data_IF_525003990123
#
_entry.id   IF_525003990123
#
_cell.length_a   1.000
_cell.length_b   1.000
_cell.length_c   1.000
_cell.angle_alpha   90.00
_cell.angle_beta   90.00
_cell.angle_gamma   90.00
#
_symmetry.space_group_name_H-M   'P 1'
#
loop_
_entity.id
_entity.type
_entity.pdbx_description
1 polymer ?
#
# COMPACT_ATOMS: atom_id res chain seq x y z
N UNK A 1 6.24 -3.78 -24.10
CA UNK A 1 5.89 -3.49 -23.08
C UNK A 1 7.80 -4.37 -22.14
N UNK A 2 8.49 -3.44 -21.63
CA UNK A 2 9.23 -4.30 -20.85
C UNK A 2 9.26 -4.12 -19.20
N UNK A 3 9.01 -5.77 -19.04
CA UNK A 3 8.48 -5.49 -17.36
C UNK A 3 9.76 -5.30 -16.55
N UNK A 4 9.65 -4.60 -15.45
CA UNK A 4 10.54 -3.80 -14.58
C UNK A 4 11.02 -4.95 -13.67
N UNK A 5 12.41 -4.80 -13.38
CA UNK A 5 12.98 -6.42 -12.71
C UNK A 5 12.48 -5.76 -11.39
N UNK A 6 11.79 -7.15 -10.65
CA UNK A 6 12.02 -7.44 -9.29
C UNK A 6 12.40 -6.50 -8.08
N UNK A 7 13.91 -6.18 -8.26
CA UNK A 7 14.29 -5.28 -6.91
C UNK A 7 13.94 -3.65 -7.50
N UNK A 8 13.94 -3.42 -8.57
CA UNK A 8 13.31 -2.12 -8.63
C UNK A 8 12.05 -1.92 -8.65
N UNK A 9 10.90 -2.71 -8.46
CA UNK A 9 9.27 -3.11 -8.01
C UNK A 9 9.24 -3.30 -6.57
N UNK A 10 10.41 -3.76 -6.15
CA UNK A 10 10.65 -3.95 -4.53
C UNK A 10 11.19 -2.42 -4.01
N UNK A 11 11.97 -1.51 -4.55
CA UNK A 11 11.93 -0.41 -4.33
C UNK A 11 11.42 0.96 -4.23
N UNK A 12 10.58 0.53 -5.34
CA UNK A 12 9.56 1.50 -5.52
C UNK A 12 8.49 1.82 -5.08
N UNK A 13 8.13 -0.07 -4.86
CA UNK A 13 6.74 0.30 -3.71
C UNK A 13 7.43 0.53 -2.40
N UNK A 14 8.57 0.05 -1.95
CA UNK A 14 8.97 0.32 -0.66
C UNK A 14 8.81 1.73 -0.12
N UNK A 15 9.09 2.81 -1.08
CA UNK A 15 9.53 4.01 -1.17
C UNK A 15 7.75 4.47 -1.25
N UNK A 16 6.77 4.42 -2.06
CA UNK A 16 5.33 4.89 -2.16
C UNK A 16 4.79 4.41 -0.70
N UNK A 17 4.93 3.30 -0.40
CA UNK A 17 4.39 2.76 1.06
C UNK A 17 5.02 3.56 2.13
N UNK A 18 6.06 3.72 2.17
CA UNK A 18 6.90 4.75 2.97
C UNK A 18 6.46 6.17 3.11
N UNK A 19 6.56 6.83 2.05
CA UNK A 19 5.36 8.03 1.89
C UNK A 19 3.88 8.54 1.70
N UNK A 20 3.41 7.10 1.85
CA UNK A 20 1.98 6.78 2.00
C UNK A 20 1.74 6.95 3.58
N UNK A 21 2.59 5.77 4.75
CA UNK A 21 2.92 5.88 5.89
C UNK A 21 3.12 7.12 6.53
N UNK A 22 4.13 7.97 5.70
CA UNK A 22 3.80 9.11 6.77
C UNK A 22 2.98 10.52 6.46
N UNK A 23 2.21 10.26 5.07
CA UNK A 23 0.60 10.82 5.05
C UNK A 23 -0.11 10.62 6.13
N UNK A 24 -0.64 9.65 5.85
CA UNK A 24 -1.51 8.55 6.33
C UNK A 24 -1.35 8.92 7.83
N UNK A 25 -0.07 8.84 8.63
CA UNK A 25 0.02 9.04 9.92
C UNK A 25 -0.26 10.35 10.47
N UNK A 26 -0.69 11.44 9.50
CA UNK A 26 -0.82 12.88 9.13
C UNK A 26 -2.58 12.99 9.01
N UNK A 27 -3.23 11.96 9.25
CA UNK A 27 -4.98 11.95 8.35
C UNK A 27 -4.85 12.40 7.00
N UNK A 28 -4.18 12.55 6.34
CA UNK A 28 -3.83 12.99 4.98
C UNK A 28 -3.99 12.08 4.13
N UNK A 29 -5.15 11.49 3.41
CA UNK A 29 -5.66 10.55 1.95
C UNK A 29 -4.74 11.60 0.49
N UNK A 30 -4.22 10.81 0.16
CA UNK A 30 -3.64 11.34 -1.28
C UNK A 30 -4.88 11.43 -2.54
N UNK A 31 -5.83 10.37 -2.81
CA UNK A 31 -7.17 10.05 -3.49
C UNK A 31 -6.34 9.99 -5.22
N UNK A 32 -5.15 10.06 -5.62
CA UNK A 32 -5.05 9.96 -6.82
C UNK A 32 -3.45 9.19 -6.93
N UNK A 33 -3.54 8.36 -5.92
CA UNK A 33 -2.10 7.29 -6.72
C UNK A 33 -2.25 6.54 -7.86
N UNK A 34 -1.14 7.01 -8.43
CA UNK A 34 -1.39 6.02 -10.28
C UNK A 34 0.64 6.47 -10.56
N UNK A 35 0.75 5.75 -11.45
CA UNK A 35 1.75 6.09 -12.19
C UNK A 35 2.04 7.49 -12.23
N UNK A 36 1.47 8.03 -13.08
CA UNK A 36 2.04 9.22 -13.84
C UNK A 36 2.17 10.19 -12.41
N UNK A 37 1.86 9.77 -11.04
CA UNK A 37 2.20 10.94 -9.91
C UNK A 37 3.24 10.09 -9.12
N UNK A 38 4.08 9.47 -9.39
CA UNK A 38 5.16 8.85 -8.87
C UNK A 38 6.39 9.02 -9.62
N UNK A 39 7.17 10.23 -9.16
CA UNK A 39 8.38 10.75 -9.65
C UNK A 39 9.57 9.88 -9.40
N UNK A 40 10.05 9.89 -10.79
CA UNK A 40 11.22 8.38 -10.68
C UNK A 40 12.51 9.01 -10.88
N UNK A 41 13.94 8.70 -9.77
CA UNK A 41 15.20 9.32 -10.50
C UNK A 41 15.68 7.69 -11.02
N UNK A 42 16.21 7.57 -11.66
CA UNK A 42 16.53 6.60 -12.34
C UNK A 42 18.40 6.55 -12.04
N UNK A 43 18.89 8.00 -12.09
CA UNK A 43 20.20 7.73 -11.36
C UNK A 43 20.57 7.33 -9.97
N UNK A 44 19.25 7.59 -8.64
CA UNK A 44 19.51 7.46 -7.04
C UNK A 44 18.20 6.53 -6.87
N UNK A 45 17.59 5.89 -7.91
CA UNK A 45 16.89 5.32 -7.51
C UNK A 45 15.57 5.55 -6.38
N UNK A 46 15.54 6.84 -6.46
CA UNK A 46 14.39 7.39 -5.53
C UNK A 46 12.93 7.69 -6.10
N UNK A 47 11.76 7.41 -5.23
CA UNK A 47 10.71 7.74 -5.84
C UNK A 47 10.23 8.98 -4.70
N UNK A 48 9.22 9.50 -5.63
CA UNK A 48 8.91 10.91 -4.99
C UNK A 48 7.23 11.09 -5.19
N UNK A 49 6.29 11.17 -4.09
CA UNK A 49 4.75 11.07 -4.72
C UNK A 49 4.86 12.64 -4.77
N UNK A 50 3.85 13.11 -6.09
CA UNK A 50 3.60 14.26 -6.45
C UNK A 50 1.97 14.90 -6.65
N UNK A 51 1.84 15.73 -6.79
CA UNK A 51 -0.01 15.99 -7.24
C UNK A 51 -0.57 15.82 -5.93
N UNK A 52 -0.47 16.71 -4.72
CA UNK A 52 -1.56 16.57 -3.70
C UNK A 52 -2.75 17.26 -4.13
N UNK A 53 -3.38 17.64 -5.37
CA UNK A 53 -4.25 18.25 -5.76
C UNK A 53 -5.84 17.61 -5.37
N UNK A 54 -5.54 16.79 -5.44
CA UNK A 54 -6.78 15.86 -5.08
C UNK A 54 -6.77 15.36 -3.30
N UNK A 55 -5.53 15.63 -2.81
CA UNK A 55 -5.16 15.11 -1.39
C UNK A 55 -6.21 15.94 -0.49
N UNK A 56 -6.15 15.07 0.81
CA UNK A 56 -7.06 15.95 1.20
C UNK A 56 -6.56 15.60 3.31
N UNK A 57 -7.62 15.89 4.11
CA UNK A 57 -7.61 15.41 5.85
C UNK A 57 -8.62 15.17 5.63
N UNK A 58 -8.80 13.84 6.44
CA UNK A 58 -9.92 12.74 6.96
C UNK A 58 -10.24 13.36 7.93
N UNK A 59 -11.60 14.02 8.29
CA UNK A 59 -11.78 14.67 9.74
C UNK A 59 -12.95 13.21 9.97
N UNK A 60 -12.94 12.91 10.77
CA UNK A 60 -14.22 11.82 11.99
C UNK A 60 -15.61 11.99 11.70
N UNK A 61 -16.13 11.38 10.92
CA UNK A 61 -17.65 11.50 10.82
C UNK A 61 -18.19 12.29 9.55
N UNK A 62 -17.24 13.21 9.04
CA UNK A 62 -17.74 13.57 7.66
C UNK A 62 -17.98 13.22 6.91
N UNK A 63 -18.72 13.26 5.75
CA UNK A 63 -19.05 12.53 4.65
C UNK A 63 -17.91 12.90 3.11
N UNK A 64 -17.41 12.04 2.59
CA UNK A 64 -16.73 12.48 1.64
C UNK A 64 -17.02 12.45 0.24
N UNK A 65 -16.65 12.98 -1.13
CA UNK A 65 -17.12 12.67 -2.19
C UNK A 65 -16.16 11.53 -2.64
N UNK A 66 -17.26 10.38 -2.93
CA UNK A 66 -16.90 9.45 -3.70
C UNK A 66 -15.89 9.36 -4.91
N UNK A 67 -16.22 10.20 -5.58
CA UNK A 67 -15.78 10.15 -7.24
C UNK A 67 -14.61 11.03 -7.12
N UNK A 68 -13.50 10.10 -6.53
CA UNK A 68 -11.94 10.55 -6.17
C UNK A 68 -11.05 9.37 -6.84
N UNK A 69 -9.83 9.33 -7.36
CA UNK A 69 -9.06 8.43 -7.60
C UNK A 69 -9.01 8.34 -9.45
N UNK A 70 -7.95 8.38 -10.08
CA UNK A 70 -7.77 7.83 -11.82
C UNK A 70 -8.42 6.55 -11.54
N UNK A 71 -9.48 6.24 -12.12
CA UNK A 71 -10.46 4.79 -12.44
C UNK A 71 -9.65 3.29 -12.29
N UNK A 72 -8.76 3.28 -12.61
CA UNK A 72 -7.93 1.87 -12.69
C UNK A 72 -7.42 1.60 -11.40
N UNK A 73 -7.04 2.71 -10.63
CA UNK A 73 -6.85 2.47 -9.21
C UNK A 73 -7.54 2.58 -8.31
N UNK A 74 -8.96 3.16 -8.51
CA UNK A 74 -9.88 3.76 -7.45
C UNK A 74 -10.22 2.20 -6.77
N UNK A 75 -10.70 2.65 -5.46
CA UNK A 75 -10.67 0.92 -4.83
C UNK A 75 -11.73 0.74 -4.83
N UNK A 76 -12.73 -0.02 -4.77
CA UNK A 76 -13.95 -1.10 -4.62
C UNK A 76 -15.03 -0.07 -3.90
N UNK A 77 -15.02 0.27 -2.47
CA UNK A 77 -15.86 0.88 -1.43
C UNK A 77 -16.03 2.49 -2.63
N UNK A 78 -15.23 3.20 -3.35
CA UNK A 78 -15.46 4.33 -3.96
C UNK A 78 -16.30 4.03 -4.98
N UNK A 79 -16.13 2.48 -5.50
CA UNK A 79 -17.11 2.60 -6.59
C UNK A 79 -18.36 2.36 -6.37
N UNK A 80 -18.59 1.74 -5.30
CA UNK A 80 -19.82 1.69 -4.51
C UNK A 80 -20.57 2.71 -3.85
N UNK A 81 -19.91 3.92 -4.11
CA UNK A 81 -20.62 5.62 -3.20
C UNK A 81 -19.68 5.58 -2.02
N UNK A 82 -19.01 4.92 -1.59
CA UNK A 82 -19.08 4.77 -0.09
C UNK A 82 -18.75 6.20 -0.01
N UNK A 83 -19.24 7.22 1.35
CA UNK A 83 -18.78 8.35 1.76
C UNK A 83 -17.81 8.10 2.46
N UNK A 84 -17.82 7.39 4.07
CA UNK A 84 -17.49 6.79 4.67
C UNK A 84 -15.67 5.98 4.87
N UNK A 85 -15.53 6.08 3.49
CA UNK A 85 -13.87 5.42 3.49
C UNK A 85 -12.85 6.22 4.10
N UNK A 86 -11.90 5.49 3.93
CA UNK A 86 -10.26 5.67 4.68
C UNK A 86 -9.31 5.75 3.67
N UNK A 87 -7.95 6.51 4.94
CA UNK A 87 -6.67 6.02 3.86
C UNK A 87 -6.22 5.04 2.89
N UNK A 88 -7.06 3.82 3.80
CA UNK A 88 -7.30 3.08 2.62
C UNK A 88 -7.18 2.45 1.06
N UNK A 89 -7.89 3.41 1.11
CA UNK A 89 -7.83 4.02 -0.97
C UNK A 89 -7.07 3.94 -1.17
N UNK A 90 -5.56 4.35 -0.77
CA UNK A 90 -4.25 4.81 -1.20
C UNK A 90 -3.89 3.75 -1.08
N UNK A 91 -4.07 2.69 -0.43
CA UNK A 91 -3.39 1.57 -0.24
C UNK A 91 -3.93 0.20 -1.10
N UNK A 92 -4.76 0.58 -1.78
CA UNK A 92 -5.84 -0.32 -2.91
C UNK A 92 -5.29 0.38 -4.09
N UNK A 93 -4.91 1.46 -4.30
CA UNK A 93 -4.20 2.02 -5.07
C UNK A 93 -3.38 1.74 -5.53
N UNK A 94 -2.15 1.50 -4.29
CA UNK A 94 -1.14 1.73 -4.59
C UNK A 94 -0.98 -0.46 -4.64
N UNK A 95 -1.68 -1.19 -4.30
CA UNK A 95 -1.84 -2.09 -4.78
C UNK A 95 -1.68 -2.73 -6.24
N UNK A 96 -2.58 -1.66 -6.49
CA UNK A 96 -2.58 -1.90 -8.79
C UNK A 96 -1.59 -1.04 -8.84
N UNK A 97 -1.27 0.14 -8.64
CA UNK A 97 0.42 -0.01 -9.09
C UNK A 97 1.47 -0.92 -9.14
N UNK A 98 1.51 -1.74 -7.62
CA UNK A 98 2.20 -2.81 -7.67
C UNK A 98 2.12 -3.90 -8.88
N UNK A 99 0.82 -4.57 -9.06
CA UNK A 99 0.26 -5.06 -9.79
C UNK A 99 1.21 -4.11 -11.25
N UNK A 100 0.82 -3.36 -11.96
CA UNK A 100 1.04 -2.91 -12.90
C UNK A 100 2.58 -2.79 -12.83
N UNK A 101 3.32 -2.54 -12.10
CA UNK A 101 4.74 -2.93 -11.99
C UNK A 101 5.08 -4.40 -12.60
N UNK A 102 4.79 -5.05 -11.85
CA UNK A 102 4.68 -6.74 -12.36
C UNK A 102 4.30 -7.29 -13.31
N UNK A 103 3.46 -6.75 -13.69
CA UNK A 103 2.57 -7.11 -15.53
C UNK A 103 3.35 -6.13 -16.48
N UNK A 104 3.49 -4.92 -16.27
CA UNK A 104 3.52 -3.96 -17.21
C UNK A 104 2.77 -3.49 -18.07
N UNK A 105 1.36 -3.51 -16.98
CA UNK A 105 0.03 -3.23 -17.85
C UNK A 105 -0.70 -2.92 -16.79
N UNK A 106 -1.85 -1.97 -16.60
CA UNK A 106 -3.03 -2.08 -15.74
C UNK A 106 -3.45 -3.21 -15.23
N UNK A 107 -3.56 -3.69 -13.96
CA UNK A 107 -4.30 -4.47 -13.49
C UNK A 107 -5.60 -4.51 -14.17
N UNK A 108 -6.40 -3.72 -13.67
CA UNK A 108 -8.12 -3.69 -13.88
C UNK A 108 -8.16 -2.22 -15.13
N UNK A 109 -8.67 -2.80 -16.13
CA UNK A 109 -8.95 -1.63 -17.37
C UNK A 109 -10.33 -1.66 -17.70
N UNK A 110 -11.61 -1.22 -16.36
CA UNK A 110 -12.60 -0.76 -16.92
C UNK A 110 -13.24 0.04 -17.61
N UNK A 111 -13.58 0.21 -18.60
CA UNK A 111 -14.06 1.79 -19.48
C UNK A 111 -15.10 2.24 -18.55
N UNK A 112 -15.46 2.20 -17.69
CA UNK A 112 -16.31 2.93 -16.61
C UNK A 112 -16.59 2.83 -15.45
N UNK A 113 -17.36 3.04 -14.18
CA UNK A 113 -17.46 2.56 -12.64
C UNK A 113 -17.55 1.28 -12.58
N UNK A 114 -18.80 1.30 -13.41
CA UNK A 114 -19.46 -0.32 -13.09
C UNK A 114 -18.37 -1.27 -14.33
N UNK A 115 -17.49 -1.27 -15.09
CA UNK A 115 -17.02 -2.31 -16.09
C UNK A 115 -15.77 -2.05 -15.17
N UNK A 116 -15.15 -1.06 -14.12
CA UNK A 116 -13.84 -1.31 -13.31
C UNK A 116 -14.57 -2.46 -12.21
N UNK A 117 -15.43 -2.50 -11.87
CA UNK A 117 -16.10 -3.16 -10.63
C UNK A 117 -16.04 -4.73 -11.57
N UNK A 118 -16.60 -5.17 -12.84
CA UNK A 118 -16.57 -5.96 -13.21
C UNK A 118 -15.14 -6.56 -13.35
N UNK A 119 -13.73 -5.47 -13.89
CA UNK A 119 -12.71 -6.25 -13.90
C UNK A 119 -12.38 -6.42 -12.62
N UNK A 120 -12.33 -5.43 -11.75
CA UNK A 120 -11.87 -6.02 -9.90
C UNK A 120 -12.37 -7.57 -9.79
N UNK A 121 -13.64 -8.20 -9.95
CA UNK A 121 -14.81 -9.50 -10.02
C UNK A 121 -13.88 -10.29 -10.28
N UNK A 122 -13.45 -9.95 -11.74
CA UNK A 122 -12.64 -11.15 -12.66
C UNK A 122 -11.51 -11.80 -12.16
N UNK A 123 -11.12 -10.92 -10.82
CA UNK A 123 -9.69 -11.18 -10.29
C UNK A 123 -9.81 -11.76 -9.42
N UNK A 124 -10.55 -11.16 -8.20
CA UNK A 124 -10.48 -11.11 -7.15
C UNK A 124 -12.06 -11.98 -6.24
N UNK A 125 -12.66 -12.13 -7.52
CA UNK A 125 -14.32 -13.18 -7.42
C UNK A 125 -15.45 -12.32 -6.69
N UNK A 126 -16.61 -12.59 -6.86
CA UNK A 126 -17.59 -11.85 -6.28
C UNK A 126 -17.51 -12.09 -5.14
N UNK A 127 -17.48 -10.81 -4.46
CA UNK A 127 -17.80 -10.26 -3.04
C UNK A 127 -19.01 -10.76 -2.40
N UNK A 128 -18.34 -11.17 -1.21
CA UNK A 128 -19.48 -11.87 0.12
C UNK A 128 -20.06 -10.56 0.27
N UNK A 129 -21.36 -11.17 0.73
CA UNK A 129 -22.47 -9.72 1.62
C UNK A 129 -21.70 -9.16 2.47
N UNK A 130 -20.69 -9.89 3.09
CA UNK A 130 -20.05 -9.28 4.27
C UNK A 130 -18.90 -8.02 3.60
N UNK A 131 -18.33 -8.63 2.69
CA UNK A 131 -17.48 -7.64 1.73
C UNK A 131 -18.17 -6.17 1.71
N UNK A 132 -19.18 -6.16 0.87
CA UNK A 132 -20.37 -5.27 0.11
C UNK A 132 -20.62 -4.68 1.95
N UNK A 133 -21.02 -5.24 2.67
CA UNK A 133 -21.21 -4.51 3.96
C UNK A 133 -19.99 -3.75 4.67
N UNK A 134 -18.88 -4.26 4.58
CA UNK A 134 -17.91 -3.61 4.98
C UNK A 134 -17.21 -2.53 3.67
N UNK A 135 -17.48 -2.44 2.52
CA UNK A 135 -17.54 -1.32 1.77
C UNK A 135 -18.46 0.01 1.78
N UNK A 136 -19.54 -0.64 1.56
CA UNK A 136 -20.73 0.39 1.74
C UNK A 136 -21.93 -0.30 2.75
N UNK A 137 -21.75 0.14 3.62
CA UNK A 137 -23.05 -0.17 4.85
C UNK A 137 -24.54 0.21 3.41
N UNK A 138 -24.85 1.46 3.27
CA UNK A 138 -25.78 1.80 2.91
C UNK A 138 -26.27 0.85 1.05
N UNK A 139 -25.38 0.63 0.45
CA UNK A 139 -25.11 -0.26 -0.60
C UNK A 139 -26.22 -1.14 -0.60
N UNK A 140 -27.58 -1.30 -1.53
CA UNK A 140 -28.83 -2.06 -1.50
C UNK A 140 -28.10 -3.41 -1.52
N UNK A 141 -29.05 -4.27 -0.85
CA UNK A 141 -28.69 -5.89 -1.18
C UNK A 141 -29.02 -6.24 -2.54
N UNK A 142 -27.94 -6.46 -3.21
CA UNK A 142 -27.57 -6.78 -4.51
C UNK A 142 -26.68 -8.04 -5.02
N UNK A 143 -27.25 -9.26 -5.45
CA UNK A 143 -26.36 -10.12 -5.87
C UNK A 143 -26.07 -10.44 -6.83
N UNK A 144 -24.76 -10.31 -6.80
CA UNK A 144 -24.12 -10.61 -8.38
C UNK A 144 -24.24 -11.71 -9.01
N UNK A 145 -24.59 -12.34 -9.94
CA UNK A 145 -25.21 -13.05 -10.51
C UNK A 145 -24.52 -13.22 -11.89
N UNK A 146 -23.75 -14.38 -12.60
CA UNK A 146 -23.25 -15.13 -11.87
C UNK A 146 -22.33 -14.96 -10.80
N UNK A 147 -21.92 -16.39 -9.86
CA UNK A 147 -20.90 -16.31 -8.88
C UNK A 147 -20.20 -16.30 -9.57
N UNK A 148 -18.58 -15.51 -9.49
CA UNK A 148 -17.41 -15.87 -10.25
C UNK A 148 -16.35 -15.77 -9.22
N UNK A 149 -15.82 -17.15 -9.09
CA UNK A 149 -14.47 -17.45 -7.94
C UNK A 149 -13.35 -16.52 -8.29
N UNK A 150 -12.34 -16.17 -7.01
CA UNK A 150 -11.32 -15.91 -7.33
C UNK A 150 -10.26 -16.43 -7.87
N UNK A 151 -9.49 -15.70 -8.99
CA UNK A 151 -8.34 -16.75 -9.67
C UNK A 151 -7.03 -16.38 -9.12
N UNK A 152 -6.31 -17.23 -8.73
CA UNK A 152 -5.15 -17.23 -7.94
C UNK A 152 -4.04 -16.47 -8.52
N UNK A 153 -3.46 -15.71 -7.45
CA UNK A 153 -2.44 -14.10 -7.74
C UNK A 153 -1.29 -15.14 -9.01
N UNK A 154 -1.06 -16.74 -8.82
CA UNK A 154 -0.11 -17.21 -9.69
C UNK A 154 -0.41 -17.51 -10.83
N UNK A 155 -2.06 -17.37 -11.40
CA UNK A 155 -2.09 -17.32 -12.80
C UNK A 155 -2.47 -16.10 -12.83
N UNK A 156 -2.56 -14.64 -12.42
CA UNK A 156 -2.93 -13.72 -12.65
C UNK A 156 -1.55 -12.95 -12.80
N UNK A 157 -0.38 -13.03 -12.23
CA UNK A 157 0.83 -12.77 -12.68
C UNK A 157 1.64 -13.96 -13.56
N UNK A 158 2.81 -13.33 -13.86
CA UNK A 158 3.32 -14.44 -14.86
C UNK A 158 4.43 -15.31 -14.00
N UNK A 159 4.06 -16.78 -14.17
CA UNK A 159 4.85 -17.59 -13.38
C UNK A 159 5.93 -17.75 -12.61
N UNK A 160 7.16 -16.29 -13.57
CA UNK A 160 8.47 -16.24 -12.34
C UNK A 160 8.65 -15.13 -11.16
N UNK A 161 7.16 -14.53 -11.06
CA UNK A 161 6.79 -14.10 -10.57
C UNK A 161 6.87 -14.92 -8.80
N UNK A 162 7.66 -14.20 -7.91
CA UNK A 162 8.47 -14.68 -6.66
C UNK A 162 6.74 -14.40 -5.62
N UNK A 163 6.70 -15.93 -4.91
CA UNK A 163 5.64 -16.30 -3.93
C UNK A 163 5.14 -15.07 -3.28
N UNK A 164 6.05 -13.80 -2.50
CA UNK A 164 6.06 -13.20 -1.83
C UNK A 164 5.33 -11.59 -2.50
N UNK A 165 5.68 -11.85 -3.76
CA UNK A 165 4.83 -10.36 -4.32
C UNK A 165 3.36 -10.81 -4.24
N UNK A 166 2.87 -12.03 -4.72
CA UNK A 166 1.45 -12.85 -5.10
C UNK A 166 0.93 -12.08 -3.46
N UNK A 167 1.53 -13.22 -2.35
CA UNK A 167 1.03 -13.14 -0.95
C UNK A 167 0.53 -11.70 -0.87
N UNK A 168 2.11 -10.43 -1.30
CA UNK A 168 1.47 -9.28 -0.87
C UNK A 168 0.59 -8.78 -1.40
N UNK A 169 -0.18 -8.92 -2.95
CA UNK A 169 -0.77 -8.53 -3.69
C UNK A 169 -2.09 -8.86 -3.16
N UNK A 170 -1.98 -10.05 -2.65
CA UNK A 170 -3.35 -10.94 -1.53
C UNK A 170 -3.75 -9.60 -0.09
N UNK A 171 -2.76 -9.27 0.08
CA UNK A 171 -3.11 -8.36 1.43
C UNK A 171 -3.49 -6.95 1.53
N UNK A 172 -2.99 -6.38 0.29
CA UNK A 172 -3.22 -5.20 -0.51
C UNK A 172 -4.09 -4.98 -1.23
N UNK A 173 -5.00 -6.12 -1.71
CA UNK A 173 -6.10 -5.85 -2.52
C UNK A 173 -7.26 -6.92 -2.11
N UNK A 174 -7.54 -6.39 -1.20
CA UNK A 174 -8.72 -6.50 -0.61
C UNK A 174 -10.25 -6.11 -0.86
N UNK A 175 -11.63 -6.35 -1.03
CA UNK A 175 -12.62 -5.99 -0.43
C UNK A 175 -12.69 -4.97 0.63
N UNK A 176 -12.91 -5.69 1.98
CA UNK A 176 -13.10 -5.14 3.02
C UNK A 176 -11.79 -3.90 3.52
N UNK A 177 -12.11 -3.05 3.46
CA UNK A 177 -10.87 -1.90 3.37
C UNK A 177 -10.53 -2.06 4.49
N UNK A 178 -10.50 -2.56 6.05
CA UNK A 178 -10.12 -2.93 7.22
C UNK A 178 -9.35 -4.30 7.20
N UNK A 179 -9.49 -4.82 5.83
CA UNK A 179 -8.75 -6.09 6.19
C UNK A 179 -7.53 -5.64 5.42
N UNK A 180 -7.12 -4.41 4.65
CA UNK A 180 -6.21 -3.93 4.20
C UNK A 180 -4.76 -3.86 4.71
N UNK A 181 -3.77 -4.29 4.91
CA UNK A 181 -2.55 -4.22 5.60
C UNK A 181 -1.92 -2.89 5.57
N UNK A 182 -1.86 -1.94 6.74
CA UNK A 182 -1.37 -1.01 6.82
C UNK A 182 -0.63 -0.78 6.66
N UNK A 183 0.40 0.90 6.42
CA UNK A 183 1.54 1.13 5.77
C UNK A 183 2.48 0.49 6.10
N UNK A 184 2.69 0.73 7.35
CA UNK A 184 4.04 0.42 8.37
C UNK A 184 4.12 -1.45 8.24
N UNK A 185 2.72 -2.01 8.49
CA UNK A 185 2.87 -3.25 8.27
C UNK A 185 3.09 -3.66 6.99
N UNK A 186 2.63 -3.53 5.48
CA UNK A 186 3.27 -3.41 4.34
C UNK A 186 4.39 -3.71 3.94
N UNK A 187 4.77 -2.40 5.03
CA UNK A 187 6.82 -2.49 4.95
C UNK A 187 7.47 -3.33 5.72
N UNK A 188 6.80 -4.58 6.38
CA UNK A 188 7.28 -4.93 7.12
C UNK A 188 7.26 -6.77 6.72
N UNK A 189 6.37 -6.86 5.14
CA UNK A 189 6.25 -7.66 4.40
C UNK A 189 7.54 -8.67 4.25
N UNK A 190 7.83 -9.77 4.08
CA UNK A 190 9.12 -10.21 3.24
C UNK A 190 9.37 -10.65 2.20
N UNK A 191 8.75 -9.87 1.24
CA UNK A 191 9.03 -9.20 0.08
C UNK A 191 9.97 -7.85 -0.39
N UNK A 192 10.09 -7.11 0.89
CA UNK A 192 11.39 -6.35 1.28
C UNK A 192 12.36 -7.24 2.14
N UNK A 193 12.28 -8.24 2.06
CA UNK A 193 13.62 -8.88 2.93
C UNK A 193 14.93 -8.72 2.53
N UNK A 194 15.20 -8.52 0.95
CA UNK A 194 16.49 -8.62 0.14
C UNK A 194 16.47 -7.18 0.36
N UNK A 195 15.17 -5.62 0.69
CA UNK A 195 16.01 -4.63 0.41
C UNK A 195 17.04 -4.20 1.97
N UNK A 196 16.87 -5.10 3.20
CA UNK A 196 16.83 -4.71 4.79
C UNK A 196 18.47 -5.50 4.78
N UNK A 197 19.19 -6.47 3.53
CA UNK A 197 20.19 -6.92 3.50
C UNK A 197 21.25 -6.35 3.79
N UNK A 198 22.59 -5.89 4.69
CA UNK A 198 23.54 -5.75 5.07
C UNK A 198 24.52 -5.38 3.50
N UNK A 199 24.23 -6.39 2.70
CA UNK A 199 24.89 -6.23 1.42
C UNK A 199 24.15 -5.20 0.30
N UNK A 200 23.42 -4.51 1.00
CA UNK A 200 22.78 -3.45 0.46
C UNK A 200 23.05 -1.94 1.35
N UNK A 201 24.11 -1.90 1.53
CA UNK A 201 24.24 -0.52 2.22
C UNK A 201 23.66 0.56 1.61
N UNK A 202 23.77 0.27 0.72
CA UNK A 202 22.97 1.62 -0.06
C UNK A 202 22.14 1.92 0.28
N UNK A 203 20.85 1.16 0.39
CA UNK A 203 19.78 1.13 1.13
C UNK A 203 19.40 1.83 2.06
N UNK A 204 20.47 2.28 3.12
CA UNK A 204 20.43 3.04 4.38
C UNK A 204 19.07 4.29 4.10
N UNK A 205 19.06 5.15 3.59
CA UNK A 205 18.10 5.92 3.19
C UNK A 205 16.48 5.46 3.36
N UNK A 206 16.21 4.21 3.18
CA UNK A 206 15.21 3.47 3.24
C UNK A 206 14.83 2.81 4.27
N UNK A 207 15.48 3.08 5.59
CA UNK A 207 15.52 2.91 6.80
C UNK A 207 15.58 3.70 7.67
N UNK A 208 15.93 4.99 7.41
CA UNK A 208 16.41 6.72 7.88
C UNK A 208 14.61 6.96 8.97
N UNK A 209 13.51 6.04 9.25
CA UNK A 209 12.26 6.72 9.67
C UNK A 209 12.84 7.67 11.04
N UNK A 210 12.16 8.92 10.58
CA UNK A 210 12.24 9.60 11.70
C UNK A 210 11.61 9.16 13.04
N UNK A 211 12.07 9.71 13.92
CA UNK A 211 10.71 9.35 15.53
C UNK A 211 9.35 9.20 15.32
N UNK A 212 8.83 10.56 14.95
CA UNK A 212 7.43 10.38 14.95
C UNK A 212 6.56 9.41 13.42
N UNK A 213 7.60 8.77 12.70
CA UNK A 213 6.96 7.56 11.84
C UNK A 213 6.98 6.61 12.67
N UNK A 214 7.56 6.26 13.74
CA UNK A 214 7.62 4.76 14.73
C UNK A 214 7.08 5.14 16.01
N UNK A 215 6.34 6.45 16.35
CA UNK A 215 5.67 6.52 17.71
C UNK A 215 4.58 5.56 18.06
N UNK A 216 3.98 4.99 16.81
CA UNK A 216 3.02 4.22 17.01
C UNK A 216 3.10 2.35 17.13
N UNK A 217 4.70 1.93 16.72
CA UNK A 217 5.14 1.23 16.27
C UNK A 217 5.94 0.32 17.27
N UNK A 218 5.40 -1.00 18.04
CA UNK A 218 5.48 -1.82 18.94
C UNK A 218 7.59 -2.07 18.78
N UNK A 219 8.17 -2.22 20.00
CA UNK A 219 9.29 -2.54 19.53
C UNK A 219 9.84 -3.65 19.23
N UNK A 220 9.08 -4.40 18.93
CA UNK A 220 9.60 -5.91 17.95
C UNK A 220 9.12 -5.17 16.62
N UNK A 221 8.38 -5.05 16.26
CA UNK A 221 7.97 -4.14 14.75
C UNK A 221 8.72 -3.22 14.17
N UNK A 222 9.39 -2.25 15.29
CA UNK A 222 10.30 -1.47 15.11
C UNK A 222 11.71 -1.96 14.07
N UNK A 223 12.10 -3.15 15.17
CA UNK A 223 13.40 -4.53 14.72
C UNK A 223 13.26 -4.71 13.64
N UNK A 224 11.97 -5.20 12.99
CA UNK A 224 11.47 -5.15 11.98
C UNK A 224 11.15 -4.22 11.02
N UNK A 225 11.36 -2.92 10.81
CA UNK A 225 11.39 -1.59 10.05
C UNK A 225 12.63 -0.98 9.76
N UNK A 226 13.33 -1.43 10.87
CA UNK A 226 15.00 -0.96 11.07
C UNK A 226 15.69 -1.81 11.24
N UNK A 227 16.51 -2.67 9.95
CA UNK A 227 17.65 -3.78 10.06
C UNK A 227 18.84 -3.53 11.17
N UNK A 228 19.28 -4.11 11.80
CA UNK A 228 20.40 -4.12 12.86
C UNK A 228 21.53 -3.19 12.36
N UNK A 229 22.04 -3.29 11.58
CA UNK A 229 23.07 -2.54 10.87
C UNK A 229 22.92 -1.09 10.63
N UNK A 230 21.74 -0.60 10.67
CA UNK A 230 21.13 1.05 10.30
C UNK A 230 21.01 1.61 11.71
N UNK A 231 20.66 0.37 12.72
CA UNK A 231 20.58 1.28 14.04
C UNK A 231 22.04 1.73 14.56
N UNK A 232 21.90 3.28 15.14
CA UNK A 232 23.15 3.78 15.68
C UNK A 232 24.04 2.58 16.84
N UNK A 233 23.17 1.92 17.52
CA UNK A 233 23.69 0.75 18.52
C UNK A 233 24.70 -0.65 18.36
N UNK A 234 24.60 -0.52 16.81
CA UNK A 234 25.75 -1.70 16.24
C UNK A 234 26.54 -1.81 15.84
N UNK A 235 26.73 0.20 16.42
CA UNK A 235 28.24 0.45 15.94
C UNK A 235 29.07 0.83 17.62
N UNK A 236 28.62 0.77 18.59
CA UNK A 236 28.98 0.37 19.73
C UNK A 236 28.41 -0.88 20.62
N UNK A 237 29.49 -1.46 20.93
CA UNK A 237 29.09 -3.00 21.66
C UNK A 237 29.26 -2.31 23.06
N UNK A 238 27.64 -2.92 23.29
CA UNK A 238 27.77 -3.08 24.71
C UNK A 238 27.45 -1.37 25.63
N UNK A 239 26.29 -0.62 25.22
CA UNK A 239 25.37 -0.44 26.57
C UNK A 239 23.87 0.36 26.13
N UNK A 240 22.90 -0.54 27.10
CA UNK A 240 21.58 -0.04 26.88
C UNK A 240 21.23 1.38 27.31
N UNK A 241 21.31 1.56 26.48
CA UNK A 241 20.79 3.45 26.55
C UNK A 241 20.19 3.97 25.84
N UNK A 242 18.45 3.30 25.50
CA UNK A 242 17.29 4.03 25.38
C UNK A 242 16.24 4.09 26.12
N UNK A 243 16.45 3.79 27.50
CA UNK A 243 15.97 4.38 28.69
C UNK A 243 16.00 5.59 28.73
N UNK A 244 16.90 6.99 28.26
CA UNK A 244 16.73 7.70 27.94
C UNK A 244 15.75 8.83 26.93
N UNK A 245 15.48 8.44 26.76
CA UNK A 245 13.99 9.33 25.81
C UNK A 245 13.11 9.94 26.16
N UNK A 246 12.50 8.89 27.26
CA UNK A 246 11.45 8.94 27.59
C UNK A 246 11.15 10.26 28.86
N UNK A 247 11.87 11.34 29.36
CA UNK A 247 12.18 12.15 30.26
C UNK A 247 12.72 13.38 29.61
N UNK A 248 12.60 13.83 28.66
CA UNK A 248 12.65 15.18 28.62
C UNK A 248 11.18 15.50 28.02
N UNK A 249 10.56 16.32 28.87
CA UNK A 249 8.52 16.81 28.67
C UNK A 249 9.15 18.09 28.12
N UNK A 250 7.79 18.60 27.06
CA UNK A 250 7.58 19.92 26.88
C UNK A 250 5.66 19.84 26.88
#
# INVERSE_FOLDING_TARGET
SKVMEHDYVKLYLYQLIRGLAFIHGRGVVHCDIKPQNLLLDGKSQTLKLCDFGTAKRMVFGEQNRPYVCSRYYRAPELILGSTSYTTSVDLWSAGCVFAEMLLGQPLFTGKDGINQLVEIIKVLGTPSTQELRAMNPNYPEYEFTPRIAAHPWEKVFRGWTPREANELADLMLRYDPAARLPPLHVLMHRFFDSLRSEERASNVKLFNFRPDELVWVTARDRQRLVPRWVSPDSRRGGDDSWSSWSSSGW
#
